data_IF_873397695909
#
_entry.id   IF_873397695909
#
_cell.length_a   1.000
_cell.length_b   1.000
_cell.length_c   1.000
_cell.angle_alpha   90.00
_cell.angle_beta   90.00
_cell.angle_gamma   90.00
#
_symmetry.space_group_name_H-M   'P 1'
#
loop_
_entity.id
_entity.type
_entity.pdbx_description
1 polymer ?
#
# COMPACT_ATOMS: atom_id res chain seq x y z
N UNK A 1 -49.95 -1.86 -9.94
CA UNK A 1 -49.55 -3.41 -9.70
C UNK A 1 -48.77 -4.19 -10.73
N UNK A 2 -47.88 -4.43 -10.79
CA UNK A 2 -46.49 -5.15 -9.44
C UNK A 2 -46.04 -6.55 -10.22
N UNK A 3 -44.65 -6.45 -10.67
CA UNK A 3 -44.12 -7.55 -10.91
C UNK A 3 -42.84 -6.66 -10.68
N UNK A 4 -42.58 -7.47 -9.20
CA UNK A 4 -40.72 -7.41 -9.00
C UNK A 4 -40.52 -8.97 -9.50
N UNK A 5 -39.38 -8.71 -9.99
CA UNK A 5 -38.07 -9.96 -9.99
C UNK A 5 -36.68 -9.58 -10.33
N UNK A 6 -36.00 -9.61 -9.51
CA UNK A 6 -34.70 -9.22 -9.38
C UNK A 6 -33.43 -10.05 -10.34
N UNK A 7 -32.17 -9.20 -10.78
CA UNK A 7 -31.49 -9.74 -10.58
C UNK A 7 -30.21 -9.05 -9.22
N UNK A 8 -30.43 -9.34 -8.50
CA UNK A 8 -29.09 -10.34 -7.60
C UNK A 8 -27.74 -9.59 -7.74
N UNK A 9 -27.21 -9.38 -6.80
CA UNK A 9 -26.31 -8.26 -6.29
C UNK A 9 -24.87 -9.03 -7.16
N UNK A 10 -23.89 -8.28 -7.49
CA UNK A 10 -22.66 -8.60 -8.02
C UNK A 10 -21.84 -9.25 -6.57
N UNK A 11 -22.13 -10.00 -5.93
CA UNK A 11 -21.02 -10.31 -5.22
C UNK A 11 -19.90 -10.39 -6.22
N UNK A 12 -19.01 -9.81 -5.59
CA UNK A 12 -17.56 -9.76 -5.30
C UNK A 12 -17.13 -10.69 -4.82
N UNK A 13 -16.90 -11.71 -5.79
CA UNK A 13 -16.07 -13.03 -5.60
C UNK A 13 -14.74 -12.90 -5.32
N UNK A 14 -14.36 -12.53 -4.37
CA UNK A 14 -13.40 -12.24 -3.58
C UNK A 14 -12.42 -13.73 -3.79
N UNK A 15 -12.42 -14.22 -5.11
CA UNK A 15 -10.96 -15.28 -5.38
C UNK A 15 -9.87 -14.82 -4.24
N UNK A 16 -10.05 -15.79 -3.33
CA UNK A 16 -8.86 -15.99 -2.62
C UNK A 16 -7.86 -16.58 -2.78
N UNK A 17 -7.17 -16.63 -4.17
CA UNK A 17 -6.28 -16.53 -4.92
C UNK A 17 -4.80 -16.94 -3.83
N UNK A 18 -3.92 -17.81 -3.80
CA UNK A 18 -2.83 -17.87 -2.61
C UNK A 18 -2.14 -16.83 -2.83
N UNK A 19 -2.52 -15.36 -2.53
CA UNK A 19 -2.11 -14.05 -2.54
C UNK A 19 -0.29 -14.30 -2.03
N UNK A 20 0.96 -13.97 -2.73
CA UNK A 20 2.09 -13.25 -1.93
C UNK A 20 2.00 -12.41 -1.45
N UNK A 21 1.65 -12.56 -0.14
CA UNK A 21 0.95 -11.22 0.23
C UNK A 21 2.97 -10.79 1.43
N UNK A 22 2.97 -9.60 0.98
CA UNK A 22 4.21 -8.99 1.84
C UNK A 22 3.32 -8.14 2.72
N UNK A 23 3.63 -8.25 4.06
CA UNK A 23 3.89 -7.51 5.31
C UNK A 23 4.30 -6.11 5.09
N UNK A 24 3.93 -4.82 4.84
CA UNK A 24 4.34 -3.74 5.32
C UNK A 24 3.97 -2.67 6.45
N UNK A 25 4.83 -2.32 6.46
CA UNK A 25 4.31 -0.99 7.65
C UNK A 25 3.77 0.49 7.51
N UNK A 26 3.07 1.08 7.97
CA UNK A 26 2.91 2.36 7.82
C UNK A 26 3.87 2.99 8.21
N UNK A 27 4.25 4.48 7.52
CA UNK A 27 5.64 5.24 7.81
C UNK A 27 5.19 6.64 7.54
N UNK A 28 5.85 7.66 8.53
CA UNK A 28 6.00 8.74 8.68
C UNK A 28 7.32 8.76 8.48
N UNK A 29 7.96 10.62 7.86
CA UNK A 29 8.69 11.11 8.37
C UNK A 29 8.98 11.84 9.67
N UNK A 30 7.71 11.59 10.57
CA UNK A 30 7.51 12.51 11.75
C UNK A 30 6.98 13.77 11.05
N UNK A 31 7.34 14.16 9.80
CA UNK A 31 6.69 15.11 9.55
C UNK A 31 4.78 15.12 9.41
N UNK A 32 3.98 15.45 10.35
CA UNK A 32 2.66 14.96 9.99
C UNK A 32 1.91 15.93 9.29
N UNK A 33 2.12 16.56 7.96
CA UNK A 33 1.70 17.36 7.50
C UNK A 33 0.20 16.71 6.43
N UNK A 34 -0.67 17.61 6.97
CA UNK A 34 -2.10 17.10 6.70
C UNK A 34 -2.51 16.79 5.07
N UNK A 35 -1.29 17.41 3.94
CA UNK A 35 -1.34 16.91 2.74
C UNK A 35 -1.15 15.44 2.28
N UNK A 36 -0.59 14.71 3.72
CA UNK A 36 0.57 13.42 3.63
C UNK A 36 1.91 12.98 2.95
N UNK A 37 2.32 14.78 2.73
CA UNK A 37 3.86 14.59 2.32
C UNK A 37 4.25 13.89 3.50
N UNK A 38 5.31 13.29 3.27
CA UNK A 38 6.44 12.42 4.39
C UNK A 38 5.46 11.75 4.79
N UNK A 39 4.36 10.77 4.12
CA UNK A 39 3.89 9.55 4.90
C UNK A 39 4.64 8.13 3.21
N UNK A 40 4.27 7.17 3.96
CA UNK A 40 4.78 5.83 3.23
C UNK A 40 4.61 4.57 3.37
N UNK A 41 5.22 3.43 2.84
CA UNK A 41 4.89 2.13 3.14
C UNK A 41 6.80 1.82 3.62
N UNK A 42 6.79 1.17 4.55
CA UNK A 42 8.25 0.30 5.25
C UNK A 42 7.87 -0.80 4.52
N UNK A 43 8.82 -1.38 4.14
CA UNK A 43 8.73 -2.75 3.10
C UNK A 43 10.39 -3.59 4.23
N UNK A 44 10.18 -4.67 4.67
CA UNK A 44 11.46 -5.48 5.11
C UNK A 44 12.81 -5.56 4.55
N UNK A 45 13.98 -5.70 4.28
CA UNK A 45 14.56 -6.26 3.46
C UNK A 45 14.17 -7.14 2.59
N UNK A 46 14.17 -8.03 3.37
CA UNK A 46 14.21 -9.65 2.79
C UNK A 46 12.85 -9.68 1.64
N UNK A 47 11.83 -8.83 2.10
CA UNK A 47 10.21 -8.56 0.97
C UNK A 47 11.05 -7.54 -0.23
N UNK A 48 11.84 -6.70 0.31
CA UNK A 48 12.28 -5.72 -1.02
C UNK A 48 13.35 -6.33 -1.90
N UNK A 49 13.92 -7.22 -1.75
CA UNK A 49 14.97 -7.74 -2.80
C UNK A 49 14.05 -9.28 -3.23
N UNK A 50 13.02 -9.51 -2.24
CA UNK A 50 12.48 -10.47 -3.24
C UNK A 50 11.49 -10.03 -4.45
N UNK A 51 10.86 -9.15 -3.81
CA UNK A 51 9.33 -8.79 -4.93
C UNK A 51 9.66 -7.43 -5.47
N UNK A 52 10.72 -6.73 -5.04
CA UNK A 52 11.36 -5.06 -5.51
C UNK A 52 12.34 -5.53 -6.68
N UNK A 53 12.41 -5.25 -8.14
CA UNK A 53 13.86 -4.39 -8.47
C UNK A 53 14.23 -3.20 -9.25
N UNK A 54 15.16 -3.17 -8.98
CA UNK A 54 16.28 -1.62 -8.94
C UNK A 54 15.77 -1.15 -10.57
N UNK A 55 15.88 -2.17 -11.72
CA UNK A 55 15.45 -1.87 -12.82
C UNK A 55 13.95 -1.33 -13.24
N UNK A 56 13.33 -1.41 -12.48
CA UNK A 56 12.01 -0.58 -12.96
C UNK A 56 12.15 0.50 -13.28
N UNK A 57 12.87 1.27 -12.13
CA UNK A 57 12.84 2.61 -11.90
C UNK A 57 11.83 3.27 -10.80
N UNK A 58 11.14 3.01 -11.01
CA UNK A 58 9.33 3.33 -10.41
C UNK A 58 8.39 1.86 -9.77
N UNK A 59 7.84 2.10 -8.39
CA UNK A 59 6.85 1.10 -8.46
C UNK A 59 5.05 1.61 -8.26
N UNK A 60 4.57 1.36 -8.90
CA UNK A 60 3.07 1.21 -8.95
C UNK A 60 2.03 0.47 -7.95
N UNK A 61 1.85 1.72 -7.09
CA UNK A 61 0.89 0.95 -5.73
C UNK A 61 -0.33 1.54 -6.15
N UNK A 62 -1.94 0.49 -6.45
CA UNK A 62 -2.85 0.19 -6.82
C UNK A 62 -3.28 0.85 -4.90
N UNK A 63 -3.89 1.87 -4.73
CA UNK A 63 -4.80 1.43 -3.44
C UNK A 63 -6.01 1.50 -2.95
N UNK A 64 -6.66 0.93 -2.35
CA UNK A 64 -7.66 0.87 -2.37
C UNK A 64 -9.03 2.20 -2.68
N UNK A 65 -8.56 3.14 -2.67
CA UNK A 65 -9.53 3.97 -3.38
C UNK A 65 -9.63 4.55 -5.04
N UNK A 66 -8.96 3.38 -5.45
CA UNK A 66 -8.66 3.13 -7.26
C UNK A 66 -7.37 4.29 -7.74
N UNK A 67 -6.71 5.22 -6.72
CA UNK A 67 -5.86 6.00 -6.69
C UNK A 67 -4.52 4.72 -7.39
N UNK A 68 -3.41 5.45 -8.43
CA UNK A 68 -2.79 4.70 -7.90
C UNK A 68 -0.98 5.71 -7.67
N UNK A 69 -0.81 5.03 -6.86
CA UNK A 69 1.10 5.86 -6.59
C UNK A 69 1.88 5.60 -7.55
N UNK A 70 2.91 6.49 -7.86
CA UNK A 70 4.52 6.33 -8.58
C UNK A 70 5.58 6.71 -7.93
N UNK A 71 6.29 5.35 -7.17
CA UNK A 71 7.29 5.74 -5.53
C UNK A 71 8.04 5.35 -6.83
N UNK A 72 9.29 6.73 -6.77
CA UNK A 72 10.79 5.92 -7.37
C UNK A 72 11.69 4.78 -6.44
N UNK A 73 11.70 3.77 -6.69
CA UNK A 73 12.50 2.96 -5.97
C UNK A 73 14.11 2.81 -6.50
N UNK A 74 14.51 3.73 -7.57
CA UNK A 74 15.92 3.65 -7.97
C UNK A 74 16.78 4.63 -7.23
N UNK A 75 16.17 5.59 -5.92
CA UNK A 75 16.82 6.01 -5.38
C UNK A 75 17.99 4.76 -4.26
N UNK A 76 18.86 4.68 -4.03
CA UNK A 76 20.05 4.14 -3.34
C UNK A 76 19.27 4.18 -1.91
N UNK A 77 18.81 4.92 -1.48
CA UNK A 77 17.40 5.02 0.25
C UNK A 77 16.96 3.73 0.15
N UNK A 78 16.46 3.29 -1.35
CA UNK A 78 15.68 2.33 -1.56
C UNK A 78 16.13 0.80 -0.68
N UNK A 79 17.40 0.64 -1.55
CA UNK A 79 18.15 -0.39 -1.78
C UNK A 79 19.27 -0.69 -0.53
N UNK A 80 19.36 0.39 0.31
CA UNK A 80 20.77 0.36 1.46
C UNK A 80 19.45 -0.87 2.45
N UNK A 81 20.57 -0.45 3.56
CA UNK A 81 20.06 -1.60 4.61
C UNK A 81 18.90 -0.27 5.65
N UNK A 82 19.37 0.93 5.86
CA UNK A 82 18.62 2.15 6.57
C UNK A 82 17.57 2.30 6.36
N UNK A 83 17.14 2.57 5.25
CA UNK A 83 16.11 3.05 4.64
C UNK A 83 15.40 2.31 3.40
N UNK A 84 14.09 1.99 2.97
CA UNK A 84 13.18 0.86 2.70
C UNK A 84 11.76 1.59 2.12
N UNK A 85 11.64 2.77 2.56
CA UNK A 85 10.37 3.24 2.36
C UNK A 85 9.67 3.83 1.10
N UNK A 86 8.55 3.58 0.72
CA UNK A 86 7.76 3.85 -0.43
C UNK A 86 7.18 5.26 0.22
N UNK A 87 7.30 6.22 -0.36
CA UNK A 87 6.89 7.36 0.16
C UNK A 87 6.11 8.28 -1.06
N UNK A 88 5.14 8.57 -0.67
CA UNK A 88 4.40 8.96 -1.44
C UNK A 88 2.86 10.22 -1.03
N UNK A 89 3.33 10.70 -1.40
CA UNK A 89 1.62 11.94 -1.21
C UNK A 89 0.04 10.86 -0.94
N UNK A 90 0.20 10.49 -2.15
CA UNK A 90 -1.02 9.50 -2.79
C UNK A 90 -1.04 8.41 -1.41
N UNK A 91 -0.16 8.14 -0.79
CA UNK A 91 0.39 6.94 -0.43
C UNK A 91 -0.45 7.80 1.27
N UNK A 92 0.38 8.84 1.36
CA UNK A 92 -0.14 9.62 2.89
C UNK A 92 -1.22 9.70 3.14
N UNK A 93 -1.97 10.85 1.88
CA UNK A 93 -3.78 11.03 2.07
C UNK A 93 -4.76 9.87 1.97
N UNK A 94 -4.08 9.08 1.08
CA UNK A 94 -4.85 7.54 1.49
C UNK A 94 -4.93 6.89 2.92
N UNK A 95 -3.87 7.13 3.74
CA UNK A 95 -3.61 6.72 5.20
C UNK A 95 -4.26 7.56 6.28
N UNK A 96 -4.33 9.04 5.99
CA UNK A 96 -4.89 10.06 6.63
C UNK A 96 -6.70 9.97 6.23
N UNK A 97 -6.54 9.92 5.18
CA UNK A 97 -7.94 9.26 4.49
C UNK A 97 -9.17 8.68 5.39
N UNK A 98 -8.26 7.49 5.57
CA UNK A 98 -9.07 6.21 6.39
C UNK A 98 -8.71 5.59 7.85
N UNK A 99 -8.03 7.08 8.92
CA UNK A 99 -7.77 7.09 9.62
C UNK A 99 -6.50 5.85 10.20
N UNK A 100 -5.80 5.33 9.43
CA UNK A 100 -4.58 4.35 9.53
C UNK A 100 -3.54 5.73 9.71
N UNK A 101 -3.50 6.91 9.89
CA UNK A 101 -2.50 7.86 10.73
C UNK A 101 -3.16 9.10 10.74
N UNK A 102 -2.93 10.34 11.41
CA UNK A 102 -1.73 9.69 12.39
C UNK A 102 -1.69 8.32 13.45
N UNK A 103 -0.90 7.59 14.02
CA UNK A 103 -1.48 6.62 14.77
C UNK A 103 -0.58 7.03 16.40
N UNK A 104 -1.06 7.15 17.52
CA UNK A 104 -0.87 7.45 18.71
C UNK A 104 0.61 6.24 19.18
N UNK A 105 1.53 6.93 20.35
CA UNK A 105 2.38 6.10 20.40
C UNK A 105 3.39 5.10 19.47
N UNK A 106 4.12 5.61 18.32
CA UNK A 106 5.07 5.00 17.06
C UNK A 106 4.53 3.57 16.99
N UNK A 107 3.24 3.22 16.99
CA UNK A 107 2.78 2.00 16.75
C UNK A 107 1.95 2.14 15.24
N UNK A 108 2.47 2.18 13.83
CA UNK A 108 2.05 2.04 12.70
C UNK A 108 1.41 1.12 12.46
N UNK A 109 0.13 0.87 11.79
CA UNK A 109 -0.40 -0.44 11.54
C UNK A 109 0.53 -1.00 10.49
N UNK A 110 0.11 -1.99 10.57
CA UNK A 110 0.89 -3.38 9.47
C UNK A 110 -0.45 -3.88 8.13
N UNK A 111 0.31 -3.55 7.04
CA UNK A 111 -1.05 -3.39 5.89
C UNK A 111 -0.42 -4.61 4.82
N UNK A 112 -0.96 -5.01 4.11
CA UNK A 112 -0.64 -6.11 3.26
C UNK A 112 -0.69 -5.13 1.85
N UNK A 113 1.00 -6.10 1.39
CA UNK A 113 1.18 -5.49 0.15
C UNK A 113 0.99 -6.86 -1.23
N UNK A 114 0.32 -7.16 -2.14
CA UNK A 114 -0.08 -8.01 -3.04
C UNK A 114 1.31 -7.27 -4.23
N UNK A 115 1.96 -7.93 -4.67
CA UNK A 115 2.57 -8.07 -5.81
C UNK A 115 1.51 -8.96 -7.08
N UNK A 116 1.49 -8.00 -8.02
CA UNK A 116 0.04 -8.34 -8.82
C UNK A 116 1.32 -8.75 -9.86
N UNK A 117 1.99 -8.05 -10.85
CA UNK A 117 3.01 -8.52 -11.56
C UNK A 117 4.17 -7.06 -12.03
N UNK A 118 5.43 -7.39 -12.08
CA UNK A 118 6.51 -6.59 -12.61
C UNK A 118 6.37 -5.71 -11.38
N UNK A 119 6.22 -4.15 -11.93
CA UNK A 119 6.20 -3.22 -10.92
C UNK A 119 5.09 -2.67 -10.23
N UNK A 120 3.89 -3.21 -10.61
CA UNK A 120 3.06 -3.26 -9.94
C UNK A 120 2.47 -3.89 -8.67
N UNK A 121 1.70 -3.54 -7.49
CA UNK A 121 1.23 -4.04 -6.67
C UNK A 121 0.39 -3.38 -6.29
N UNK A 122 -0.64 -4.08 -5.18
CA UNK A 122 -2.05 -3.54 -4.56
C UNK A 122 -2.08 -3.63 -2.91
N UNK A 123 -2.16 -2.47 -2.78
CA UNK A 123 -2.11 -2.56 -1.22
C UNK A 123 -3.75 -2.69 -0.83
N UNK A 124 -3.54 -3.45 0.51
CA UNK A 124 -5.04 -3.60 0.75
C UNK A 124 -4.85 -3.36 2.26
N UNK A 125 -6.37 -2.95 2.80
CA UNK A 125 -6.22 -2.22 3.96
C UNK A 125 -6.67 -3.18 5.47
N UNK A 126 -6.89 -4.43 4.58
CA UNK A 126 -7.29 -5.27 5.98
C UNK A 126 -5.72 -5.56 6.60
N UNK A 127 -6.19 -4.88 8.21
CA UNK A 127 -5.36 -4.75 9.01
C UNK A 127 -5.33 -6.14 9.45
N UNK A 128 -3.64 -6.43 9.66
CA UNK A 128 -3.09 -7.65 10.83
C UNK A 128 -3.68 -6.90 11.87
N UNK A 129 -4.79 -8.17 12.55
CA UNK A 129 -5.05 -7.54 14.04
C UNK A 129 -4.42 -8.67 14.72
#
# INVERSE_FOLDING_TARGET
MGTGGPPVGAGSVTVVLNRCTVIVKAWSNGAHHPTGAGYGLKVSAADRDRYFRREWGTATIELPNGVCAHVNIDKDSFWNTSCRELISHEIGQWLLHTRLAPWTADEPPDLLLEPIVRNRFRLDANLIG
#
